data_IF_255944663818
#
_entry.id   IF_255944663818
#
_cell.length_a   1.000
_cell.length_b   1.000
_cell.length_c   1.000
_cell.angle_alpha   90.00
_cell.angle_beta   90.00
_cell.angle_gamma   90.00
#
_symmetry.space_group_name_H-M   'P 1'
#
loop_
_entity.id
_entity.type
_entity.pdbx_description
1 polymer ?
#
# COMPACT_ATOMS: atom_id res chain seq x y z
N UNK A 1 9.56 24.54 4.34
CA UNK A 1 9.16 23.15 3.25
C UNK A 1 8.52 22.60 3.97
N UNK A 2 8.00 22.33 5.01
CA UNK A 2 6.98 21.64 5.53
C UNK A 2 5.55 22.24 4.75
N UNK A 3 5.16 23.88 5.14
CA UNK A 3 4.13 24.23 4.98
C UNK A 3 3.54 23.62 3.45
N UNK A 4 4.25 23.57 2.88
CA UNK A 4 4.23 22.92 1.20
C UNK A 4 3.30 21.52 1.42
N UNK A 5 4.25 20.56 1.99
CA UNK A 5 4.15 19.22 2.40
C UNK A 5 2.81 18.75 2.55
N UNK A 6 1.97 19.79 4.14
CA UNK A 6 1.52 19.74 4.98
C UNK A 6 0.14 19.93 4.20
N UNK A 7 0.11 21.27 2.91
CA UNK A 7 -0.68 21.64 1.80
C UNK A 7 -0.95 20.22 1.09
N UNK A 8 0.17 19.70 0.82
CA UNK A 8 -0.35 18.12 -0.49
C UNK A 8 -0.87 17.35 0.12
N UNK A 9 -0.53 16.82 2.10
CA UNK A 9 -0.98 16.02 2.48
C UNK A 9 -2.66 16.15 3.04
N UNK A 10 -2.70 17.49 3.18
CA UNK A 10 -4.47 18.01 3.43
C UNK A 10 -5.03 17.77 2.09
N UNK A 11 -4.12 17.95 0.81
CA UNK A 11 -5.26 17.99 -0.77
C UNK A 11 -5.12 16.84 -1.20
N UNK A 12 -3.90 15.76 -0.58
CA UNK A 12 -4.07 14.26 -1.11
C UNK A 12 -5.21 13.40 -0.44
N UNK A 13 -5.52 13.45 0.99
CA UNK A 13 -6.39 13.03 1.82
C UNK A 13 -8.05 13.55 1.85
N UNK A 14 -8.19 14.76 0.85
CA UNK A 14 -9.43 14.88 0.72
C UNK A 14 -9.62 14.64 -0.60
N UNK A 15 -11.08 13.74 -0.92
CA UNK A 15 -11.35 13.18 -2.17
C UNK A 15 -11.07 14.47 -3.33
N UNK A 16 -10.66 13.80 -4.66
CA UNK A 16 -10.80 14.89 -5.34
C UNK A 16 -9.55 14.87 -6.56
N UNK A 17 -9.58 16.11 -7.03
CA UNK A 17 -8.35 16.32 -8.02
C UNK A 17 -6.94 17.55 -7.14
N UNK A 18 -6.53 16.91 -6.79
CA UNK A 18 -5.12 17.26 -5.60
C UNK A 18 -4.94 19.40 -6.18
N UNK A 19 -4.88 19.35 -7.61
CA UNK A 19 -5.06 20.93 -7.94
C UNK A 19 -6.19 21.95 -7.54
N UNK A 20 -7.08 21.25 -7.44
CA UNK A 20 -8.10 22.41 -7.41
C UNK A 20 -8.06 21.81 -5.27
N UNK A 21 -8.03 20.97 -4.92
CA UNK A 21 -8.01 20.60 -3.37
C UNK A 21 -7.47 21.52 -2.46
N UNK A 22 -5.93 21.64 -3.58
CA UNK A 22 -4.57 22.61 -2.84
C UNK A 22 -5.06 23.86 -2.75
N UNK A 23 -5.79 24.26 -4.50
CA UNK A 23 -6.13 25.85 -4.66
C UNK A 23 -7.14 26.56 -3.52
N UNK A 24 -8.44 25.33 -3.20
CA UNK A 24 -9.61 25.57 -2.20
C UNK A 24 -8.03 26.04 -0.78
N UNK A 25 -8.26 25.32 -0.79
CA UNK A 25 -7.22 24.77 0.79
C UNK A 25 -6.42 26.64 1.21
N UNK A 26 -5.64 26.69 -0.12
CA UNK A 26 -4.59 28.15 0.33
C UNK A 26 -5.84 28.95 0.03
N UNK A 27 -6.61 28.99 -0.84
CA UNK A 27 -7.37 30.68 -0.97
C UNK A 27 -8.37 30.59 0.19
N UNK A 28 -8.93 29.59 1.01
CA UNK A 28 -9.58 29.59 2.22
C UNK A 28 -8.20 30.10 3.48
N UNK A 29 -7.29 29.58 3.73
CA UNK A 29 -6.44 29.59 4.45
C UNK A 29 -5.93 31.43 3.95
N UNK A 30 -5.50 31.52 3.24
CA UNK A 30 -5.59 33.39 2.58
C UNK A 30 -6.72 34.64 3.23
N UNK A 31 -7.91 34.33 2.35
CA UNK A 31 -8.84 35.33 2.47
C UNK A 31 -10.58 34.39 2.67
N UNK A 32 -9.92 33.20 3.24
CA UNK A 32 -11.67 33.02 3.75
C UNK A 32 -12.20 32.12 2.88
N UNK A 33 -13.32 32.04 3.03
CA UNK A 33 -13.90 31.35 2.06
C UNK A 33 -14.42 31.75 1.05
N UNK A 34 -14.80 33.43 0.60
CA UNK A 34 -14.43 33.88 -0.50
C UNK A 34 -12.89 33.68 -1.65
N UNK A 35 -12.39 33.56 -0.91
CA UNK A 35 -10.83 33.31 -0.97
C UNK A 35 -10.23 31.74 -1.99
N UNK A 36 -11.22 31.01 -1.25
CA UNK A 36 -11.13 29.36 -1.81
C UNK A 36 -12.29 29.61 -3.17
N UNK A 37 -12.98 29.66 -3.25
CA UNK A 37 -13.92 30.61 -4.67
C UNK A 37 -12.92 30.92 -5.67
N UNK A 38 -12.28 32.14 -5.27
CA UNK A 38 -11.50 32.92 -6.20
C UNK A 38 -10.58 31.98 -6.74
N UNK A 39 -9.82 31.22 -5.66
CA UNK A 39 -8.10 30.92 -6.88
C UNK A 39 -8.88 29.02 -6.69
N UNK A 40 -10.00 28.29 -6.67
CA UNK A 40 -10.33 27.09 -7.09
C UNK A 40 -10.89 28.01 -8.83
N UNK A 41 -11.70 28.83 -9.01
CA UNK A 41 -11.98 29.52 -10.14
C UNK A 41 -10.95 29.94 -10.84
N UNK A 42 -9.58 30.62 -10.27
CA UNK A 42 -8.39 30.66 -10.77
C UNK A 42 -7.71 29.85 -11.71
N UNK A 43 -8.13 28.62 -11.08
CA UNK A 43 -7.19 27.54 -11.14
C UNK A 43 -8.39 26.25 -12.67
N UNK A 44 -9.60 26.45 -12.80
CA UNK A 44 -10.52 25.87 -13.14
C UNK A 44 -10.52 26.84 -14.55
N UNK A 45 -10.47 28.49 -14.58
CA UNK A 45 -11.03 28.79 -15.85
C UNK A 45 -10.45 28.59 -16.73
N UNK A 46 -8.86 28.63 -16.80
CA UNK A 46 -7.94 28.91 -17.45
C UNK A 46 -8.06 27.23 -18.21
N UNK A 47 -8.27 26.12 -17.51
CA UNK A 47 -8.46 24.63 -18.07
C UNK A 47 -9.22 24.51 -18.94
N UNK A 48 -10.95 25.09 -18.65
CA UNK A 48 -12.24 25.67 -19.33
C UNK A 48 -12.15 26.03 -20.96
N UNK A 49 -11.22 27.34 -20.85
CA UNK A 49 -11.32 28.05 -21.82
C UNK A 49 -10.54 27.10 -22.89
N UNK A 50 -9.11 26.50 -22.59
CA UNK A 50 -8.25 25.65 -23.33
C UNK A 50 -8.99 24.64 -23.88
N UNK A 51 -9.61 24.06 -23.19
CA UNK A 51 -10.76 23.18 -23.74
C UNK A 51 -11.61 23.25 -24.46
N UNK A 52 -12.43 24.96 -24.43
CA UNK A 52 -13.16 25.13 -24.93
C UNK A 52 -12.63 25.23 -26.69
N UNK A 53 -11.41 26.19 -26.87
CA UNK A 53 -10.87 26.47 -28.03
C UNK A 53 -10.13 25.12 -28.77
N UNK A 54 -10.04 24.37 -28.30
CA UNK A 54 -9.12 23.02 -28.25
C UNK A 54 -10.71 22.35 -28.87
N UNK A 55 -11.73 22.28 -28.53
CA UNK A 55 -12.65 21.96 -29.03
C UNK A 55 -13.32 22.29 -30.50
N UNK A 56 -12.90 23.57 -30.50
CA UNK A 56 -13.48 24.34 -31.82
C UNK A 56 -12.43 23.99 -33.10
N UNK A 57 -11.07 23.80 -32.91
CA UNK A 57 -10.09 23.11 -33.14
C UNK A 57 -10.42 22.23 -33.89
N UNK A 58 -10.90 21.31 -32.79
CA UNK A 58 -10.70 19.87 -33.27
C UNK A 58 -12.08 19.67 -34.30
N UNK A 59 -13.29 20.31 -34.33
CA UNK A 59 -14.32 20.27 -35.06
C UNK A 59 -13.83 20.61 -36.73
N UNK A 60 -13.33 21.57 -36.86
CA UNK A 60 -12.29 22.10 -37.96
C UNK A 60 -11.86 21.17 -38.74
N UNK A 61 -10.96 20.13 -38.32
CA UNK A 61 -10.48 19.23 -38.34
C UNK A 61 -10.51 17.87 -38.75
N UNK A 62 -11.76 17.29 -38.23
CA UNK A 62 -12.44 16.26 -37.82
C UNK A 62 -12.77 15.69 -38.86
N UNK A 63 -13.48 15.96 -39.95
CA UNK A 63 -13.63 15.43 -41.50
C UNK A 63 -12.37 14.89 -42.03
N UNK A 64 -11.15 15.24 -41.51
CA UNK A 64 -9.49 14.86 -42.25
C UNK A 64 -9.17 13.32 -41.70
N UNK A 65 -9.52 12.02 -42.56
CA UNK A 65 -8.58 10.90 -42.19
C UNK A 65 -7.49 10.83 -41.06
N UNK A 66 -6.49 12.22 -41.31
CA UNK A 66 -5.36 11.90 -40.31
C UNK A 66 -5.57 12.57 -38.86
N UNK A 67 -6.46 13.76 -38.99
CA UNK A 67 -6.99 13.62 -37.70
C UNK A 67 -7.24 12.58 -36.67
N UNK A 68 -8.16 11.53 -37.67
CA UNK A 68 -8.48 10.26 -36.75
C UNK A 68 -7.62 9.46 -36.13
N UNK A 69 -6.51 9.59 -36.76
CA UNK A 69 -5.12 8.61 -36.64
C UNK A 69 -4.44 9.25 -35.36
N UNK A 70 -4.23 10.57 -35.54
CA UNK A 70 -3.89 11.72 -34.19
C UNK A 70 -4.44 11.51 -33.40
N UNK A 71 -5.96 11.30 -33.02
CA UNK A 71 -6.38 11.34 -32.01
C UNK A 71 -6.12 9.53 -31.23
N UNK A 72 -6.32 9.14 -32.37
CA UNK A 72 -5.41 7.42 -31.91
C UNK A 72 -4.26 6.97 -31.35
N UNK A 73 -2.98 8.10 -32.06
CA UNK A 73 -2.08 8.11 -31.51
C UNK A 73 -2.07 8.65 -29.83
N UNK A 74 -2.57 9.63 -29.92
CA UNK A 74 -2.79 9.85 -28.16
C UNK A 74 -3.29 9.14 -27.22
N UNK A 75 -4.44 8.45 -27.42
CA UNK A 75 -4.83 7.20 -27.13
C UNK A 75 -4.13 6.05 -26.68
N UNK A 76 -3.09 6.03 -27.42
CA UNK A 76 -1.79 4.53 -27.07
C UNK A 76 -0.93 5.61 -26.57
N UNK A 77 -0.64 6.87 -26.53
CA UNK A 77 0.08 7.79 -25.59
C UNK A 77 -0.44 7.83 -24.20
N UNK A 78 -1.52 8.25 -23.86
CA UNK A 78 -1.89 7.65 -22.72
C UNK A 78 -2.16 6.56 -21.87
N UNK A 79 -1.86 5.19 -22.53
CA UNK A 79 -1.74 3.63 -22.26
C UNK A 79 -0.31 4.19 -21.44
N UNK A 80 0.67 3.89 -22.04
CA UNK A 80 2.14 4.18 -22.00
C UNK A 80 2.60 5.09 -20.55
N UNK A 81 1.53 5.93 -20.94
CA UNK A 81 1.87 7.34 -19.73
C UNK A 81 1.06 6.03 -18.20
N UNK A 82 0.42 5.48 -18.51
CA UNK A 82 -0.72 4.77 -17.42
C UNK A 82 0.13 3.61 -17.05
N UNK A 83 0.82 2.75 -17.91
CA UNK A 83 1.84 1.70 -17.99
C UNK A 83 3.18 1.83 -17.14
N UNK A 84 3.92 3.05 -17.90
CA UNK A 84 4.92 3.85 -16.56
C UNK A 84 4.30 4.05 -15.64
N UNK A 85 3.44 4.40 -15.14
CA UNK A 85 2.64 4.71 -13.72
C UNK A 85 2.72 3.11 -12.88
N UNK A 86 1.97 2.90 -13.04
CA UNK A 86 2.17 0.97 -12.54
C UNK A 86 3.33 0.61 -12.63
N UNK A 87 4.26 0.44 -13.48
CA UNK A 87 5.82 0.20 -13.51
C UNK A 87 6.35 1.00 -12.42
N UNK A 88 6.49 2.32 -11.83
CA UNK A 88 6.59 2.70 -10.85
C UNK A 88 6.14 2.18 -9.62
N UNK A 89 4.84 2.02 -9.49
CA UNK A 89 4.57 1.74 -7.99
C UNK A 89 4.87 0.38 -8.22
N UNK A 90 4.96 -0.48 -9.02
CA UNK A 90 5.84 -1.56 -8.78
C UNK A 90 7.02 -2.12 -7.99
N UNK A 91 7.72 -0.98 -8.73
CA UNK A 91 9.37 -0.68 -7.71
C UNK A 91 9.45 -0.07 -7.07
N UNK A 92 8.49 0.58 -6.25
CA UNK A 92 8.19 0.81 -4.96
C UNK A 92 7.73 0.19 -3.95
N UNK A 93 7.48 -1.45 -4.23
CA UNK A 93 6.79 -2.19 -3.23
C UNK A 93 7.77 -3.23 -2.66
N UNK A 94 7.82 -3.37 -1.43
CA UNK A 94 9.04 -3.90 -0.63
C UNK A 94 8.93 -5.04 -1.44
N UNK A 95 10.11 -6.18 -1.23
CA UNK A 95 10.60 -7.41 -1.75
C UNK A 95 10.12 -8.38 -1.00
N UNK A 96 9.16 -8.50 -0.75
CA UNK A 96 8.51 -9.55 0.33
C UNK A 96 7.49 -10.63 -1.14
N UNK A 97 7.64 -11.91 -0.50
CA UNK A 97 6.96 -12.55 -1.68
C UNK A 97 5.35 -12.27 -1.23
N UNK A 98 4.65 -12.39 -0.05
CA UNK A 98 3.32 -11.75 0.44
C UNK A 98 3.20 -10.87 0.05
N UNK A 99 3.71 -9.92 -0.82
CA UNK A 99 3.40 -8.53 -1.25
C UNK A 99 2.87 -8.67 -2.60
N UNK A 100 4.06 -9.34 -3.40
CA UNK A 100 3.81 -9.77 -4.70
C UNK A 100 2.87 -10.70 -5.19
N UNK A 101 2.55 -11.59 -4.01
CA UNK A 101 1.16 -12.26 -4.01
C UNK A 101 -0.29 -11.52 -4.01
N UNK A 102 -0.19 -10.60 -3.12
CA UNK A 102 -1.44 -9.93 -2.94
C UNK A 102 -1.64 -9.13 -3.85
N UNK A 103 -0.88 -8.28 -4.70
CA UNK A 103 -0.76 -7.73 -6.11
C UNK A 103 -1.41 -8.51 -6.98
N UNK A 104 -0.67 -9.64 -7.29
CA UNK A 104 -1.39 -10.27 -8.04
C UNK A 104 -2.99 -11.16 -8.05
N UNK A 105 -3.14 -11.11 -6.63
CA UNK A 105 -4.56 -11.52 -6.23
C UNK A 105 -5.52 -10.57 -6.45
N UNK A 106 -5.13 -9.36 -6.22
CA UNK A 106 -5.76 -8.20 -6.36
C UNK A 106 -5.82 -8.11 -7.63
N UNK A 107 -4.84 -7.99 -8.58
CA UNK A 107 -4.91 -7.82 -10.14
C UNK A 107 -5.91 -8.59 -10.48
N UNK A 108 -6.09 -10.05 -10.41
CA UNK A 108 -6.83 -11.19 -10.60
C UNK A 108 -8.19 -10.99 -10.16
N UNK A 109 -8.69 -10.42 -9.23
CA UNK A 109 -9.68 -10.38 -8.86
C UNK A 109 -10.43 -9.01 -9.39
N UNK A 110 -9.88 -8.30 -10.05
CA UNK A 110 -10.33 -6.84 -10.57
C UNK A 110 -10.97 -7.49 -12.24
N UNK A 111 -9.57 -8.18 -12.60
CA UNK A 111 -9.91 -8.57 -14.33
C UNK A 111 -10.95 -9.94 -13.72
N UNK A 112 -11.29 -10.68 -13.48
CA UNK A 112 -12.03 -11.82 -13.34
C UNK A 112 -13.77 -12.22 -12.58
N UNK A 113 -13.46 -11.09 -12.16
CA UNK A 113 -15.02 -10.39 -11.20
C UNK A 113 -15.65 -8.70 -12.01
N UNK A 114 -16.24 -8.76 -12.68
CA UNK A 114 -17.61 -7.52 -13.07
C UNK A 114 -17.71 -6.54 -11.88
N UNK A 115 -17.12 -7.11 -10.69
CA UNK A 115 -17.57 -6.18 -9.51
C UNK A 115 -16.86 -4.50 -9.37
N UNK A 116 -17.95 -3.68 -9.25
CA UNK A 116 -17.56 -2.34 -9.43
C UNK A 116 -16.07 -2.19 -8.54
N UNK A 117 -15.11 -1.45 -9.01
CA UNK A 117 -13.88 -1.48 -8.39
C UNK A 117 -14.21 -0.85 -6.90
N UNK A 118 -15.32 0.33 -6.76
CA UNK A 118 -15.15 0.57 -5.32
C UNK A 118 -15.86 0.01 -4.40
N UNK A 119 -16.26 -1.51 -4.74
CA UNK A 119 -16.47 -2.62 -3.83
C UNK A 119 -15.27 -3.32 -3.05
N UNK A 120 -14.53 -3.47 -3.87
CA UNK A 120 -12.81 -3.55 -4.24
C UNK A 120 -11.84 -2.84 -2.85
N UNK A 121 -12.31 -1.30 -3.37
CA UNK A 121 -11.35 -0.96 -2.57
C UNK A 121 -12.10 -0.75 -1.12
N UNK A 122 -13.54 -0.65 -0.97
CA UNK A 122 -14.16 -0.22 0.40
C UNK A 122 -13.87 -1.91 1.08
N UNK A 123 -13.75 -3.12 0.64
CA UNK A 123 -13.19 -4.76 1.14
C UNK A 123 -11.75 -4.40 1.89
N UNK A 124 -11.14 -4.17 0.68
CA UNK A 124 -9.25 -4.11 0.83
C UNK A 124 -9.23 -3.23 2.18
N UNK A 125 -10.04 -1.92 2.48
CA UNK A 125 -9.95 -1.39 3.90
C UNK A 125 -10.52 -1.87 5.11
N UNK A 126 -11.34 -2.29 4.91
CA UNK A 126 -11.65 -3.22 5.98
C UNK A 126 -10.80 -4.65 6.53
N UNK A 127 -10.49 -5.23 4.94
CA UNK A 127 -9.62 -6.35 5.31
C UNK A 127 -8.29 -5.68 6.38
N UNK A 128 -7.95 -5.03 5.81
CA UNK A 128 -6.58 -3.91 6.27
C UNK A 128 -6.47 -3.87 7.89
N UNK A 129 -7.85 -2.62 8.14
CA UNK A 129 -8.33 -2.20 9.65
C UNK A 129 -8.51 -3.43 10.22
N UNK A 130 -8.63 -4.39 9.99
CA UNK A 130 -8.89 -5.78 10.63
C UNK A 130 -7.70 -6.93 10.83
N UNK A 131 -6.81 -6.63 9.57
CA UNK A 131 -5.58 -7.09 9.94
C UNK A 131 -4.24 -6.25 11.09
N UNK A 132 -4.80 -5.08 11.19
CA UNK A 132 -4.37 -4.04 12.05
C UNK A 132 -4.69 -3.68 13.27
N UNK A 133 -6.13 -4.45 13.26
CA UNK A 133 -6.62 -4.57 14.79
C UNK A 133 -6.21 -5.31 15.29
N UNK A 134 -6.07 -6.52 14.78
CA UNK A 134 -5.81 -8.22 15.33
C UNK A 134 -4.07 -8.12 15.98
N UNK A 135 -2.89 -7.39 15.06
CA UNK A 135 -1.71 -6.94 15.15
C UNK A 135 -1.69 -6.05 16.37
N UNK A 136 -2.10 -5.21 16.08
CA UNK A 136 -2.15 -3.89 17.41
C UNK A 136 -2.72 -5.04 18.76
N UNK A 137 -3.92 -5.64 18.86
CA UNK A 137 -4.21 -6.73 19.58
C UNK A 137 -2.37 -7.54 20.38
N UNK A 138 -2.14 -8.22 19.30
CA UNK A 138 -0.78 -9.57 19.41
C UNK A 138 0.21 -8.43 19.96
N UNK A 139 0.57 -7.35 19.73
CA UNK A 139 1.89 -6.38 19.75
C UNK A 139 1.30 -5.44 21.30
N UNK A 140 0.70 -5.40 21.83
CA UNK A 140 -0.12 -5.05 23.11
C UNK A 140 0.40 -6.24 24.00
N UNK A 141 -0.05 -7.20 23.50
CA UNK A 141 -0.25 -8.76 24.11
C UNK A 141 1.61 -8.89 24.59
N UNK A 142 2.03 -8.96 23.67
CA UNK A 142 3.91 -9.24 23.62
C UNK A 142 4.22 -7.90 24.04
N UNK A 143 4.10 -6.76 24.18
CA UNK A 143 4.91 -5.92 25.19
C UNK A 143 4.66 -6.07 26.70
N UNK A 144 3.46 -6.56 26.95
CA UNK A 144 3.30 -7.12 28.53
C UNK A 144 3.82 -8.27 29.02
N UNK A 145 4.26 -9.16 27.75
CA UNK A 145 5.11 -10.26 27.95
C UNK A 145 6.76 -10.00 28.22
N UNK A 146 6.89 -8.90 27.52
CA UNK A 146 8.62 -8.86 27.75
C UNK A 146 9.29 -7.97 28.87
N UNK A 147 8.19 -7.44 29.34
CA UNK A 147 7.73 -6.29 30.54
C UNK A 147 7.80 -4.86 30.28
N UNK A 148 7.68 -4.01 30.98
CA UNK A 148 7.88 -3.03 30.44
C UNK A 148 9.20 -2.14 30.18
N UNK A 149 8.95 -1.18 29.15
CA UNK A 149 10.46 -0.23 28.67
C UNK A 149 11.44 0.07 30.06
N UNK A 150 10.98 0.10 31.16
CA UNK A 150 11.06 0.76 32.15
C UNK A 150 12.11 -0.53 32.93
N UNK A 151 11.67 -2.03 33.20
CA UNK A 151 12.32 -2.96 33.48
C UNK A 151 13.60 -3.22 32.28
N UNK A 152 13.45 -3.34 31.03
CA UNK A 152 14.14 -3.83 29.93
C UNK A 152 15.46 -2.86 30.63
N UNK A 153 15.15 -1.12 30.36
CA UNK A 153 16.35 0.00 30.59
C UNK A 153 16.95 -0.13 31.84
N UNK A 154 16.50 -0.79 32.70
CA UNK A 154 17.22 -1.22 34.35
C UNK A 154 18.38 -2.28 33.84
N UNK A 155 17.79 -2.72 33.25
CA UNK A 155 18.73 -4.15 32.76
C UNK A 155 19.81 -4.07 31.74
N UNK A 156 19.91 -2.83 30.92
CA UNK A 156 20.77 -2.75 29.98
C UNK A 156 21.07 -1.44 30.07
N UNK A 157 21.02 -0.33 30.86
CA UNK A 157 21.82 0.60 31.46
C UNK A 157 21.67 1.92 30.53
N UNK A 158 20.86 1.97 29.21
CA UNK A 158 20.46 2.65 28.01
C UNK A 158 18.94 2.44 27.65
N UNK A 159 18.62 4.01 27.54
CA UNK A 159 16.91 4.07 27.29
C UNK A 159 17.13 3.94 25.95
N UNK A 160 16.10 2.92 25.61
CA UNK A 160 16.29 2.35 24.23
C UNK A 160 15.27 3.50 23.30
N UNK A 161 14.80 3.47 22.28
CA UNK A 161 14.01 4.32 21.40
C UNK A 161 13.02 2.82 20.68
N UNK A 162 11.49 3.29 20.70
CA UNK A 162 10.89 2.22 20.78
C UNK A 162 11.01 1.08 20.01
N UNK A 163 11.41 1.56 18.60
CA UNK A 163 11.99 0.73 17.47
C UNK A 163 12.62 -0.39 17.59
N UNK A 164 14.01 0.17 18.38
CA UNK A 164 15.19 -0.65 18.46
C UNK A 164 14.80 -1.31 19.86
N UNK A 165 13.65 -1.60 20.64
CA UNK A 165 13.26 -2.18 21.50
C UNK A 165 12.43 -3.49 20.75
N UNK A 166 11.66 -3.12 20.01
CA UNK A 166 10.87 -4.19 19.18
C UNK A 166 11.78 -4.69 18.98
N UNK A 167 12.57 -4.33 17.94
CA UNK A 167 13.41 -5.32 17.00
C UNK A 167 14.76 -6.20 17.78
N UNK A 168 15.13 -5.71 19.17
CA UNK A 168 16.05 -6.47 19.90
C UNK A 168 14.87 -7.35 20.42
N UNK A 169 14.20 -7.05 20.91
CA UNK A 169 12.81 -8.02 21.91
C UNK A 169 12.69 -9.06 20.86
N UNK A 170 12.26 -9.30 19.20
CA UNK A 170 11.83 -9.63 18.49
C UNK A 170 12.96 -10.68 17.68
N UNK A 171 14.32 -10.27 17.98
CA UNK A 171 15.18 -11.51 17.60
C UNK A 171 15.60 -12.23 19.03
N UNK A 172 15.56 -12.19 20.39
CA UNK A 172 15.02 -12.58 21.01
C UNK A 172 14.24 -13.87 21.31
N UNK A 173 13.04 -13.22 20.68
CA UNK A 173 11.58 -13.85 20.43
C UNK A 173 11.75 -14.82 19.21
N UNK A 174 12.58 -14.52 18.26
CA UNK A 174 12.73 -15.86 16.80
C UNK A 174 14.00 -17.03 17.31
N UNK A 175 14.90 -16.08 18.35
CA UNK A 175 15.72 -17.27 18.51
C UNK A 175 15.29 -18.57 19.28
N UNK A 176 13.75 -17.79 20.22
CA UNK A 176 13.32 -18.61 21.43
C UNK A 176 12.11 -19.43 20.20
N UNK A 177 11.77 -19.00 19.43
CA UNK A 177 10.76 -19.70 18.39
C UNK A 177 11.20 -20.23 17.70
N UNK A 178 12.86 -20.08 17.04
CA UNK A 178 13.79 -21.15 16.36
C UNK A 178 13.77 -22.28 17.18
N UNK A 179 14.14 -22.57 18.44
CA UNK A 179 14.64 -23.37 19.05
C UNK A 179 13.28 -24.47 19.59
N UNK A 180 12.16 -24.00 19.31
CA UNK A 180 10.94 -24.55 19.95
C UNK A 180 10.17 -25.28 18.10
N UNK A 181 10.55 -24.96 16.53
CA UNK A 181 10.42 -25.47 15.74
C UNK A 181 11.10 -26.52 15.76
N UNK A 182 12.47 -26.78 16.04
CA UNK A 182 13.74 -27.74 16.13
C UNK A 182 13.11 -28.92 16.96
N UNK A 183 12.07 -28.91 17.97
CA UNK A 183 11.69 -30.17 18.82
C UNK A 183 10.24 -30.19 18.33
N UNK A 184 10.20 -30.32 17.58
CA UNK A 184 8.39 -30.60 16.68
C UNK A 184 9.01 -31.51 15.46
N UNK A 185 10.08 -30.90 14.64
CA UNK A 185 10.76 -31.56 13.63
C UNK A 185 11.59 -33.38 14.51
N UNK A 186 12.33 -33.19 15.80
CA UNK A 186 13.21 -33.88 16.31
C UNK A 186 11.98 -34.86 16.80
N UNK A 187 11.06 -35.05 16.73
CA UNK A 187 9.91 -36.26 17.17
C UNK A 187 9.58 -37.03 16.37
N UNK A 188 8.79 -36.10 14.93
CA UNK A 188 8.44 -36.53 14.06
C UNK A 188 9.88 -37.74 13.17
N UNK A 189 11.20 -37.39 13.66
CA UNK A 189 12.48 -37.80 12.81
C UNK A 189 12.68 -39.00 13.92
N UNK A 190 12.23 -39.28 15.28
CA UNK A 190 12.25 -40.04 15.75
C UNK A 190 10.90 -41.19 15.34
N UNK A 191 10.04 -41.06 15.60
CA UNK A 191 8.61 -41.93 14.68
C UNK A 191 9.05 -42.53 13.72
N UNK A 192 9.33 -41.86 12.62
CA UNK A 192 9.45 -42.13 11.39
C UNK A 192 10.91 -43.21 11.19
N UNK A 193 11.84 -43.10 12.19
CA UNK A 193 13.29 -44.12 12.57
C UNK A 193 12.83 -45.31 13.03
N UNK A 194 11.75 -45.09 14.01
CA UNK A 194 10.99 -46.42 14.68
C UNK A 194 9.86 -46.98 13.64
N UNK A 195 9.23 -46.22 12.99
CA UNK A 195 8.60 -47.28 11.48
C UNK A 195 9.71 -47.54 10.88
N UNK A 196 10.72 -46.96 9.97
CA UNK A 196 11.85 -47.57 9.21
C UNK A 196 12.10 -48.72 9.54
N UNK A 197 12.66 -48.99 10.89
CA UNK A 197 12.81 -50.39 11.75
C UNK A 197 12.28 -51.55 11.62
N UNK A 198 10.83 -51.12 11.81
CA UNK A 198 10.15 -52.39 11.78
C UNK A 198 9.62 -53.08 10.45
N UNK A 199 9.80 -52.53 9.70
CA UNK A 199 9.75 -52.37 7.84
C UNK A 199 11.85 -53.56 7.71
N UNK A 200 12.28 -53.24 8.47
CA UNK A 200 13.64 -53.84 8.02
C UNK A 200 13.58 -55.66 8.83
N UNK A 201 12.61 -55.49 9.74
CA UNK A 201 12.50 -56.70 10.51
C UNK A 201 11.41 -58.02 9.62
N UNK A 202 10.95 -56.79 9.46
CA UNK A 202 9.39 -57.78 8.41
C UNK A 202 9.89 -58.57 7.13
N UNK A 203 11.39 -58.03 6.71
CA UNK A 203 11.83 -58.47 5.27
C UNK A 203 13.23 -59.65 5.50
N UNK A 204 13.27 -59.79 6.70
CA UNK A 204 13.65 -60.95 7.31
C UNK A 204 13.58 -62.31 7.97
N UNK A 205 11.97 -62.43 7.84
CA UNK A 205 11.39 -63.90 7.78
C UNK A 205 11.14 -64.20 6.88
#
# INVERSE_FOLDING_TARGET
HDELADVFAIAESTPGPIAINTATYIGVKKCGVLGGIVATLGVVIPSLIVIIALSYVIELVKDNVWAGYFFKSIRVGVLVLIAKAVFTFFKDVKKNVLSYLLMLASFLLVLLTNVRVIYIILSTIVIACVAMAIKSVYDKKILHSVGTPEYYNERVGRTLEKDEYVRETDVYHLDSAYKTVDCENIAQISENRAAANNVKEGDKK
#
